data_IF_733720318260
#
_entry.id   IF_733720318260
#
_cell.length_a   1.000
_cell.length_b   1.000
_cell.length_c   1.000
_cell.angle_alpha   90.00
_cell.angle_beta   90.00
_cell.angle_gamma   90.00
#
_symmetry.space_group_name_H-M   'P 1'
#
loop_
_entity.id
_entity.type
_entity.pdbx_description
1 polymer ?
#
# COMPACT_ATOMS: atom_id res chain seq x y z
N UNK A 1 5.07 -12.76 1.86
CA UNK A 1 4.79 -12.14 1.36
C UNK A 1 3.52 -11.20 2.04
N UNK A 2 3.82 -10.22 2.67
CA UNK A 2 3.32 -9.30 3.35
C UNK A 2 2.04 -7.92 2.25
N UNK A 3 0.42 -8.43 3.02
CA UNK A 3 -0.20 -7.72 2.62
C UNK A 3 -1.03 -6.57 3.50
N UNK A 4 -0.11 -6.51 4.55
CA UNK A 4 0.02 -5.19 5.55
C UNK A 4 1.54 -4.58 6.25
N UNK A 5 1.36 -3.71 5.79
CA UNK A 5 2.64 -2.98 6.86
C UNK A 5 2.47 -2.42 8.36
N UNK A 6 3.24 -2.13 9.19
CA UNK A 6 3.33 -1.25 10.21
C UNK A 6 4.29 0.41 9.92
N UNK A 7 4.14 0.97 9.95
CA UNK A 7 4.74 2.26 9.54
C UNK A 7 4.36 3.38 10.42
N UNK A 8 5.01 4.19 10.92
CA UNK A 8 4.59 5.61 11.52
C UNK A 8 3.38 5.40 12.48
N UNK A 9 3.11 4.00 13.47
CA UNK A 9 2.11 3.92 14.21
C UNK A 9 0.88 3.84 13.49
N UNK A 10 0.85 3.45 11.58
CA UNK A 10 -0.40 3.30 11.43
C UNK A 10 -0.08 2.05 10.73
N UNK A 11 -1.07 1.34 10.59
CA UNK A 11 -1.19 -0.08 9.86
C UNK A 11 -1.60 -0.05 8.02
N UNK A 12 -1.00 0.06 7.46
CA UNK A 12 -1.02 -0.29 6.11
C UNK A 12 -1.65 -1.62 5.10
N UNK A 13 -2.72 -1.52 4.83
CA UNK A 13 -2.60 -2.60 3.84
C UNK A 13 -3.12 -2.76 2.09
N UNK A 14 -3.22 -3.69 1.80
CA UNK A 14 -3.70 -4.01 0.50
C UNK A 14 -5.07 -4.16 0.51
N UNK A 15 -6.46 -3.40 0.24
CA UNK A 15 -7.71 -4.06 0.79
C UNK A 15 -8.22 -5.29 0.36
N UNK A 16 -8.77 -6.07 1.00
CA UNK A 16 -9.20 -7.81 1.18
C UNK A 16 -10.28 -7.61 -0.02
N UNK A 17 -10.88 -6.75 -0.70
CA UNK A 17 -12.07 -6.96 -1.09
C UNK A 17 -11.34 -6.20 -2.95
N UNK A 18 -10.76 -5.37 -2.86
CA UNK A 18 -10.60 -4.41 -3.57
C UNK A 18 -8.66 -4.20 -4.17
N UNK A 19 -7.75 -5.38 -4.59
CA UNK A 19 -6.84 -5.49 -4.34
C UNK A 19 -5.79 -4.48 -5.02
N UNK A 20 -6.69 -3.77 -5.69
CA UNK A 20 -6.08 -1.96 -6.58
C UNK A 20 -6.19 -0.86 -5.20
N UNK A 21 -6.72 -1.25 -4.25
CA UNK A 21 -6.67 -0.10 -3.54
C UNK A 21 -5.75 -0.24 -2.16
N UNK A 22 -5.08 0.86 -1.85
CA UNK A 22 -4.37 0.85 -0.22
C UNK A 22 -5.72 1.35 0.98
N UNK A 23 -5.58 0.74 1.90
CA UNK A 23 -6.14 1.38 3.48
C UNK A 23 -5.47 1.32 3.79
N UNK A 24 -5.53 1.92 5.34
CA UNK A 24 -4.76 2.44 6.43
C UNK A 24 -5.63 2.77 7.84
N UNK A 25 -4.98 2.31 9.21
CA UNK A 25 -5.83 1.94 9.97
C UNK A 25 -4.74 3.11 11.37
N UNK A 26 -5.39 3.97 11.67
CA UNK A 26 -4.69 4.19 13.58
C UNK A 26 -5.65 3.64 14.39
N UNK A 27 -6.05 2.73 14.23
CA UNK A 27 -6.90 1.99 15.33
C UNK A 27 -6.41 0.76 15.55
N UNK A 28 -5.35 0.39 15.07
CA UNK A 28 -4.82 -1.28 15.22
C UNK A 28 -5.48 -2.15 14.55
N UNK A 29 -5.87 -1.61 13.36
CA UNK A 29 -7.00 -2.06 12.47
C UNK A 29 -8.42 -2.37 12.78
N UNK A 30 -8.59 -1.61 13.85
CA UNK A 30 -10.52 -2.04 13.94
C UNK A 30 -11.50 -0.72 13.17
N UNK A 31 -10.62 0.53 12.38
CA UNK A 31 -11.45 0.61 11.29
C UNK A 31 -10.42 1.04 10.18
N UNK A 32 -10.65 1.08 9.32
CA UNK A 32 -9.90 1.11 7.59
C UNK A 32 -10.36 2.38 6.43
N UNK A 33 -9.30 3.38 6.96
CA UNK A 33 -9.84 4.56 5.27
C UNK A 33 -9.14 4.03 4.19
N UNK A 34 -9.77 4.31 3.11
CA UNK A 34 -9.05 4.55 2.00
C UNK A 34 -7.46 5.59 1.55
N UNK A 35 -6.94 5.21 1.25
CA UNK A 35 -5.32 6.28 0.84
C UNK A 35 -5.28 5.92 -0.53
N UNK A 36 -5.42 4.72 -0.94
CA UNK A 36 -5.26 5.09 -2.94
C UNK A 36 -6.45 4.62 -3.36
N UNK A 37 -6.56 4.75 -4.58
CA UNK A 37 -7.86 4.52 -5.38
C UNK A 37 -8.13 4.79 -6.29
N UNK A 38 -5.94 4.72 -7.11
CA UNK A 38 -6.10 4.90 -8.36
C UNK A 38 -5.88 3.58 -9.36
N UNK A 39 -6.29 3.20 -10.87
CA UNK A 39 -5.92 2.80 -11.34
C UNK A 39 -4.44 2.78 -12.35
N UNK A 40 -3.65 3.09 -11.98
CA UNK A 40 -1.96 3.63 -12.41
C UNK A 40 -1.73 2.16 -12.07
N UNK A 41 -1.46 1.56 -11.13
CA UNK A 41 -0.55 0.58 -10.24
C UNK A 41 -1.23 -0.80 -10.60
N UNK A 42 -2.10 -1.01 -10.69
CA UNK A 42 -2.95 -2.34 -11.18
C UNK A 42 -3.15 -3.23 -9.87
N UNK A 43 -3.04 -3.82 -10.03
CA UNK A 43 -3.62 -4.91 -8.82
C UNK A 43 -2.02 -4.92 -7.44
N UNK A 44 -2.20 -4.41 -6.91
CA UNK A 44 -1.01 -4.65 -5.44
C UNK A 44 -1.22 -6.13 -5.02
N UNK A 45 -0.13 -6.89 -5.00
CA UNK A 45 0.06 -8.46 -4.37
C UNK A 45 1.12 -8.16 -3.32
N UNK A 46 1.59 -7.41 -3.12
CA UNK A 46 2.41 -7.09 -1.61
C UNK A 46 3.01 -5.68 -1.38
N UNK A 47 3.02 -5.50 -0.46
CA UNK A 47 4.03 -4.52 0.45
C UNK A 47 4.71 -4.30 1.27
N UNK A 48 6.00 -4.08 1.34
CA UNK A 48 7.33 -3.90 2.08
C UNK A 48 7.59 -2.64 2.37
N UNK A 49 7.74 -2.35 3.65
CA UNK A 49 8.52 -1.21 4.26
C UNK A 49 9.48 -1.62 4.16
N UNK A 50 10.74 -0.31 3.20
CA UNK A 50 11.77 -0.27 2.87
C UNK A 50 12.55 0.94 3.46
N UNK A 51 11.94 1.31 4.76
CA UNK A 51 12.65 2.63 5.66
C UNK A 51 12.54 3.69 4.78
N UNK A 52 12.62 4.17 3.67
CA UNK A 52 12.06 5.64 3.04
C UNK A 52 10.89 5.12 2.43
N UNK A 53 10.64 4.39 1.92
CA UNK A 53 9.56 4.50 0.55
C UNK A 53 9.20 2.96 1.35
N UNK A 54 7.88 2.71 0.46
CA UNK A 54 6.65 1.40 0.81
C UNK A 54 6.95 1.03 -0.52
N UNK A 55 7.31 -0.23 -0.88
CA UNK A 55 7.67 -1.04 -1.75
C UNK A 55 6.55 -1.98 -2.40
N UNK A 56 5.56 -1.86 -3.88
CA UNK A 56 4.76 -2.44 -3.96
C UNK A 56 4.76 -3.60 -4.88
N UNK A 57 5.08 -4.56 -5.31
CA UNK A 57 4.64 -5.25 -6.03
C UNK A 57 3.06 -5.37 -6.56
N UNK A 58 2.94 -5.35 -7.43
CA UNK A 58 1.84 -4.96 -8.44
C UNK A 58 1.69 -5.87 -9.96
N UNK A 59 0.32 -6.19 -10.48
CA UNK A 59 0.46 -6.58 -11.51
C UNK A 59 0.56 -5.95 -12.98
N UNK A 60 1.49 -4.71 -12.34
CA UNK A 60 1.67 -3.71 -13.74
C UNK A 60 3.21 -3.54 -13.64
N UNK A 61 3.95 -3.67 -12.26
CA UNK A 61 5.52 -4.25 -11.88
C UNK A 61 5.49 -3.75 -10.58
N UNK A 62 6.61 -3.35 -10.54
CA UNK A 62 7.20 -3.28 -9.10
C UNK A 62 6.57 -1.48 -8.98
N UNK A 63 5.60 -0.87 -7.52
CA UNK A 63 6.31 0.48 -7.33
C UNK A 63 6.45 0.83 -6.18
N UNK A 64 6.67 1.82 -6.00
CA UNK A 64 7.15 2.74 -5.12
C UNK A 64 6.40 3.92 -4.03
N UNK A 65 6.22 4.07 -3.09
CA UNK A 65 5.49 5.51 -2.40
C UNK A 65 6.88 5.86 -1.27
N UNK A 66 6.67 7.10 -1.73
CA UNK A 66 7.67 8.16 -0.30
C UNK A 66 6.40 9.03 0.44
N UNK A 67 5.37 8.45 0.49
CA UNK A 67 3.92 9.45 0.81
C UNK A 67 2.74 8.60 1.49
N UNK A 68 3.44 7.24 2.20
CA UNK A 68 3.38 6.47 2.89
C UNK A 68 1.99 5.59 2.25
N UNK A 69 2.17 5.63 1.05
CA UNK A 69 0.99 4.92 0.13
C UNK A 69 -0.08 6.18 -0.44
N UNK A 70 -0.14 6.88 -0.17
CA UNK A 70 -0.92 8.03 -0.89
C UNK A 70 -0.90 8.17 -2.33
N UNK A 71 0.61 8.05 -2.82
CA UNK A 71 1.08 8.09 -4.06
C UNK A 71 1.98 7.43 -4.42
N UNK A 72 1.67 6.66 -5.97
CA UNK A 72 2.82 5.44 -5.93
C UNK A 72 3.46 5.62 -7.49
N UNK A 73 4.86 5.74 -7.42
CA UNK A 73 5.79 5.32 -9.14
C UNK A 73 5.95 4.47 -9.50
N UNK A 74 6.20 4.04 -10.80
CA UNK A 74 6.80 3.27 -11.25
C UNK A 74 8.07 2.77 -11.04
N UNK A 75 8.76 2.18 -10.23
CA UNK A 75 10.01 1.41 -10.36
C UNK A 75 10.68 0.97 -11.94
N UNK A 76 11.41 1.59 -12.39
CA UNK A 76 11.97 0.93 -13.35
C UNK A 76 12.64 -0.29 -13.41
#
# INVERSE_FOLDING_TARGET
MSQMINRNGELIRINPKKNNQIEYSTTNGRSWHVRYSGSGCGDFQDLIDNGKEILANTSKGLFYSTTNGMSWHKRG
#
